data_IF_806913611598
#
_entry.id   IF_806913611598
#
_cell.length_a   1.000
_cell.length_b   1.000
_cell.length_c   1.000
_cell.angle_alpha   90.00
_cell.angle_beta   90.00
_cell.angle_gamma   90.00
#
_symmetry.space_group_name_H-M   'P 1'
#
loop_
_entity.id
_entity.type
_entity.pdbx_description
1 polymer ?
#
# COMPACT_ATOMS: atom_id res chain seq x y z
N UNK A 1 -2.46 18.58 -17.42
CA UNK A 1 -1.73 17.60 -16.66
C UNK A 1 -0.44 17.76 -16.83
N UNK A 2 0.79 17.37 -16.43
CA UNK A 2 2.20 16.93 -17.23
C UNK A 2 2.11 15.65 -17.77
N UNK A 3 2.61 15.34 -18.34
CA UNK A 3 2.89 14.03 -18.73
C UNK A 3 3.05 13.17 -18.01
N UNK A 4 3.11 11.41 -18.08
CA UNK A 4 4.16 11.04 -17.41
C UNK A 4 5.71 10.91 -17.06
N UNK A 5 6.01 11.49 -18.47
CA UNK A 5 7.58 11.79 -18.11
C UNK A 5 7.94 12.97 -17.69
N UNK A 6 7.77 13.77 -17.73
CA UNK A 6 7.46 14.70 -17.44
C UNK A 6 7.77 14.81 -15.48
N UNK A 7 6.53 14.22 -14.86
CA UNK A 7 6.12 13.96 -13.61
C UNK A 7 7.08 12.79 -13.25
N UNK A 8 7.80 11.92 -13.95
CA UNK A 8 8.94 11.31 -13.69
C UNK A 8 10.66 11.94 -13.57
N UNK A 9 10.82 13.21 -14.38
CA UNK A 9 11.52 14.00 -14.46
C UNK A 9 11.58 14.94 -13.54
N UNK A 10 10.76 15.49 -13.10
CA UNK A 10 10.71 16.22 -11.69
C UNK A 10 10.30 15.61 -10.44
N UNK A 11 10.29 14.16 -10.43
CA UNK A 11 10.38 13.31 -8.95
C UNK A 11 8.60 13.56 -8.43
N UNK A 12 7.66 13.87 -9.24
CA UNK A 12 5.87 14.00 -8.55
C UNK A 12 5.03 13.13 -9.21
N UNK A 13 5.81 12.11 -9.78
CA UNK A 13 5.41 10.70 -10.28
C UNK A 13 5.17 9.82 -8.47
N UNK A 14 4.36 10.14 -7.93
CA UNK A 14 3.93 8.88 -6.65
C UNK A 14 2.73 8.05 -6.80
N UNK A 15 2.54 7.09 -7.10
CA UNK A 15 1.17 6.84 -7.45
C UNK A 15 0.53 6.36 -6.15
N UNK A 16 1.46 5.98 -4.91
CA UNK A 16 1.04 5.13 -3.71
C UNK A 16 0.48 6.26 -2.85
N UNK A 17 0.75 7.43 -3.53
CA UNK A 17 0.42 8.48 -2.24
C UNK A 17 -0.79 9.19 -1.82
N UNK A 18 -1.37 8.97 -3.44
CA UNK A 18 -2.77 9.30 -3.87
C UNK A 18 -3.81 8.35 -3.87
N UNK A 19 -3.68 6.88 -3.49
CA UNK A 19 -4.94 6.03 -3.99
C UNK A 19 -5.14 5.39 -2.22
N UNK A 20 -6.24 6.42 -2.31
CA UNK A 20 -7.40 5.65 -1.34
C UNK A 20 -8.23 4.82 -1.86
N UNK A 21 -8.40 3.43 -1.32
CA UNK A 21 -8.91 2.50 -1.69
C UNK A 21 -10.52 2.93 -2.05
N UNK A 22 -10.81 2.78 -3.22
CA UNK A 22 -12.25 3.30 -3.66
C UNK A 22 -13.43 2.26 -3.04
N UNK A 23 -12.31 0.64 -2.70
CA UNK A 23 -13.45 -0.33 -1.64
C UNK A 23 -14.42 0.06 -1.19
N UNK A 24 -15.80 0.08 -0.97
CA UNK A 24 -16.57 0.30 -0.04
C UNK A 24 -16.35 -0.22 1.07
N UNK A 25 -15.89 -1.44 1.45
CA UNK A 25 -15.42 -1.77 2.99
C UNK A 25 -14.03 -1.30 3.12
N UNK A 26 -13.11 -0.82 2.45
CA UNK A 26 -11.88 0.28 3.06
C UNK A 26 -12.50 1.01 4.43
N UNK A 27 -12.89 1.84 4.34
CA UNK A 27 -13.57 3.20 5.64
C UNK A 27 -13.65 1.92 6.55
N UNK A 28 -14.96 0.75 6.40
CA UNK A 28 -15.55 0.23 7.81
C UNK A 28 -14.47 -0.63 8.43
N UNK A 29 -13.24 -1.11 7.32
CA UNK A 29 -12.18 -1.90 7.93
C UNK A 29 -11.43 -1.42 8.79
N UNK A 30 -10.80 0.17 8.09
CA UNK A 30 -9.85 0.47 8.61
C UNK A 30 -10.49 1.45 9.92
N UNK A 31 -11.92 1.64 10.35
CA UNK A 31 -12.33 1.82 11.39
C UNK A 31 -12.24 0.64 12.39
N UNK A 32 -12.87 -0.08 12.16
CA UNK A 32 -12.65 -1.74 13.34
C UNK A 32 -11.20 -2.29 13.58
N UNK A 33 -10.28 -1.79 13.14
CA UNK A 33 -8.60 -1.84 13.15
C UNK A 33 -8.82 -0.95 14.00
N UNK A 34 -8.94 0.49 14.33
CA UNK A 34 -8.97 1.83 15.12
C UNK A 34 -9.63 0.96 16.65
N UNK A 35 -10.75 1.01 16.26
CA UNK A 35 -11.44 0.49 17.13
C UNK A 35 -11.20 -0.34 18.19
N UNK A 36 -10.52 -1.20 17.60
CA UNK A 36 -9.51 -2.75 18.25
C UNK A 36 -8.57 -2.06 18.93
N UNK A 37 -7.79 -1.70 18.30
CA UNK A 37 -6.43 -1.02 18.71
C UNK A 37 -6.70 -0.08 20.02
N UNK A 38 -7.54 0.41 19.98
CA UNK A 38 -8.06 1.52 21.43
C UNK A 38 -8.80 0.53 22.46
N UNK A 39 -9.63 -0.43 22.05
CA UNK A 39 -9.82 -2.02 22.80
C UNK A 39 -8.40 -2.15 23.68
N UNK A 40 -7.62 -2.98 22.78
CA UNK A 40 -6.43 -2.90 23.58
C UNK A 40 -5.63 -2.42 24.30
N UNK A 41 -5.62 -1.14 23.97
CA UNK A 41 -5.13 0.17 24.37
C UNK A 41 -5.72 0.12 26.50
N UNK A 42 -6.69 0.13 26.51
CA UNK A 42 -7.66 0.11 27.69
C UNK A 42 -7.44 -1.24 28.49
N UNK A 43 -7.04 -2.20 28.05
CA UNK A 43 -6.66 -3.72 28.56
C UNK A 43 -5.35 -4.19 28.65
N UNK A 44 -4.42 -3.67 28.17
CA UNK A 44 -2.78 -3.68 28.10
C UNK A 44 -1.92 -2.92 29.30
N UNK A 45 -1.08 -3.22 29.97
CA UNK A 45 -0.30 -2.21 30.38
C UNK A 45 0.55 -1.67 29.35
N UNK A 46 1.22 0.00 29.48
CA UNK A 46 1.73 0.91 28.43
C UNK A 46 2.60 0.11 27.43
N UNK A 47 3.86 -0.93 28.35
CA UNK A 47 4.71 -2.21 27.68
C UNK A 47 4.06 -2.97 27.02
N UNK A 48 3.30 -3.76 27.18
CA UNK A 48 2.58 -5.02 26.84
C UNK A 48 1.94 -4.00 25.31
N UNK A 49 1.42 -2.92 25.46
CA UNK A 49 0.73 -2.09 23.90
C UNK A 49 1.63 -1.33 23.21
N UNK A 50 3.28 -1.08 23.77
CA UNK A 50 3.80 -0.59 23.09
C UNK A 50 4.79 -2.12 22.34
N UNK A 51 4.44 -3.16 22.81
CA UNK A 51 5.02 -4.70 22.03
C UNK A 51 4.06 -4.60 21.11
N UNK A 52 2.56 -4.46 21.42
CA UNK A 52 1.66 -4.49 20.57
C UNK A 52 2.16 -3.70 18.98
N UNK A 53 2.26 -2.24 19.36
CA UNK A 53 2.26 -1.39 18.37
C UNK A 53 3.55 -1.90 17.71
N UNK A 54 4.51 -2.36 18.22
CA UNK A 54 6.05 -2.78 17.78
C UNK A 54 5.88 -4.03 16.36
N UNK A 55 4.78 -4.81 17.20
CA UNK A 55 4.15 -5.95 16.24
C UNK A 55 3.64 -5.58 14.74
N UNK A 56 2.84 -4.76 15.16
CA UNK A 56 2.02 -3.95 13.94
C UNK A 56 2.95 -3.54 12.97
N UNK A 57 3.61 -2.98 13.51
CA UNK A 57 4.70 -2.12 12.89
C UNK A 57 5.49 -3.08 11.51
N UNK A 58 6.22 -4.19 12.29
CA UNK A 58 6.39 -5.25 11.61
C UNK A 58 5.70 -5.86 10.98
N UNK A 59 4.56 -6.24 11.16
CA UNK A 59 3.51 -6.81 9.92
C UNK A 59 3.04 -5.60 9.06
N UNK A 60 2.84 -4.09 8.89
CA UNK A 60 3.01 -3.32 8.30
C UNK A 60 4.30 -2.86 7.30
N UNK A 61 5.86 -3.17 7.54
CA UNK A 61 6.90 -3.34 6.84
C UNK A 61 6.95 -4.18 5.68
N UNK A 62 6.48 -5.54 6.65
CA UNK A 62 6.51 -6.95 5.47
C UNK A 62 5.59 -6.58 4.31
N UNK A 63 4.30 -6.25 4.83
CA UNK A 63 2.64 -6.10 3.35
C UNK A 63 3.49 -5.12 2.58
N UNK A 64 3.77 -3.91 3.27
CA UNK A 64 4.98 -2.74 2.32
C UNK A 64 6.24 -3.73 1.43
N UNK A 65 6.51 -4.48 1.74
CA UNK A 65 7.94 -5.21 0.95
C UNK A 65 7.08 -5.95 0.04
N UNK A 66 5.96 -7.10 0.19
CA UNK A 66 5.20 -7.22 -0.80
C UNK A 66 4.11 -6.36 -1.76
N UNK A 67 3.99 -5.46 -1.12
CA UNK A 67 2.69 -4.75 -2.56
C UNK A 67 3.78 -3.90 -3.34
N UNK A 68 5.58 -3.56 -2.39
CA UNK A 68 6.25 -3.08 -3.59
C UNK A 68 6.68 -4.07 -4.45
N UNK A 69 6.72 -5.77 -4.00
CA UNK A 69 7.08 -6.89 -4.97
C UNK A 69 6.04 -6.97 -5.76
N UNK A 70 4.57 -7.20 -5.66
CA UNK A 70 3.58 -7.06 -6.35
C UNK A 70 3.55 -5.87 -7.73
N UNK A 71 3.23 -4.73 -7.17
CA UNK A 71 3.62 -3.41 -8.02
C UNK A 71 4.36 -3.57 -8.83
N UNK A 72 5.68 -4.02 -9.18
CA UNK A 72 6.63 -3.56 -9.59
C UNK A 72 6.91 -5.08 -10.33
N UNK A 73 6.12 -6.62 -10.16
CA UNK A 73 5.81 -7.38 -11.24
C UNK A 73 4.49 -6.96 -11.87
N UNK A 74 3.71 -6.37 -11.11
CA UNK A 74 2.09 -6.07 -12.24
C UNK A 74 2.29 -4.81 -13.34
N UNK A 75 3.02 -4.23 -12.98
CA UNK A 75 3.54 -2.98 -14.20
C UNK A 75 4.67 -3.71 -15.31
N UNK A 76 5.75 -4.77 -14.67
CA UNK A 76 6.47 -5.17 -16.18
C UNK A 76 5.27 -6.51 -16.29
N UNK A 77 4.65 -7.23 -16.26
CA UNK A 77 4.03 -8.08 -16.65
C UNK A 77 3.10 -7.26 -18.00
N UNK A 78 2.31 -6.16 -17.00
CA UNK A 78 1.44 -5.40 -18.20
C UNK A 78 2.16 -4.52 -19.19
N UNK A 79 3.11 -4.39 -19.11
CA UNK A 79 4.45 -3.62 -20.14
C UNK A 79 4.78 -4.69 -21.50
N UNK A 80 5.22 -6.06 -20.47
CA UNK A 80 4.69 -6.70 -21.93
C UNK A 80 3.99 -7.65 -22.58
N UNK A 81 2.85 -7.48 -21.44
CA UNK A 81 1.66 -8.07 -22.20
C UNK A 81 1.33 -6.63 -23.74
N UNK A 82 1.59 -5.79 -23.70
CA UNK A 82 1.17 -4.41 -24.36
C UNK A 82 2.37 -4.49 -25.44
N UNK A 83 3.45 -4.92 -25.30
CA UNK A 83 4.09 -5.20 -25.72
C UNK A 83 4.37 -6.05 -27.14
N UNK A 84 3.54 -7.15 -26.91
CA UNK A 84 3.53 -8.57 -27.11
C UNK A 84 2.13 -8.45 -28.13
N UNK A 85 0.91 -7.35 -27.91
CA UNK A 85 0.07 -7.20 -28.48
C UNK A 85 0.23 -6.56 -29.50
N UNK A 86 1.23 -5.26 -29.59
CA UNK A 86 1.75 -4.15 -30.51
C UNK A 86 2.74 -4.23 -31.16
N UNK A 87 3.52 -5.63 -30.76
CA UNK A 87 4.31 -5.75 -32.11
C UNK A 87 3.73 -7.04 -32.88
N UNK A 88 3.47 -7.20 -34.11
CA UNK A 88 2.76 -7.77 -34.70
C UNK A 88 3.84 -8.78 -35.49
N UNK A 89 3.76 -9.91 -35.57
CA UNK A 89 5.02 -10.80 -36.54
C UNK A 89 5.01 -10.64 -37.56
#
# INVERSE_FOLDING_TARGET
MPSILESLYHGSLFPNENIISKDPNYRPINRQITESLEAWKQKLSDGDFEELESLLELYSQAQGMEMTASFVCGFKTGAAMMIEVLVED
#
